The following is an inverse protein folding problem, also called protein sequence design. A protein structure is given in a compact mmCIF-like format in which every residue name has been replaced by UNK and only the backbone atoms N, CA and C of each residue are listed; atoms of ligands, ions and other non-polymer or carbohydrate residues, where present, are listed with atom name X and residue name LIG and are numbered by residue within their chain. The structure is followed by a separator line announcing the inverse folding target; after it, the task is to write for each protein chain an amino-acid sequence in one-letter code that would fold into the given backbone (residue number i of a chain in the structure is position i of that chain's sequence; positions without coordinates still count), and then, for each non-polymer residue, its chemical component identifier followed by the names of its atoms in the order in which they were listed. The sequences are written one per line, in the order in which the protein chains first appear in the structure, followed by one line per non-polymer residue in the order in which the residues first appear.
data_IF_566719401861
#
_entry.id   IF_566719401861
#
_cell.length_a   1.000
_cell.length_b   1.000
_cell.length_c   1.000
_cell.angle_alpha   90.00
_cell.angle_beta   90.00
_cell.angle_gamma   90.00
#
_symmetry.space_group_name_H-M   'P 1'
#
loop_
_entity.id
_entity.type
_entity.pdbx_description
1 polymer ?
#
# COMPACT_ATOMS: atom_id res chain seq x y z
N UNK A 1 -22.83 33.73 62.52
CA UNK A 1 -23.70 33.78 61.51
C UNK A 1 -23.10 34.50 60.16
N UNK A 2 -22.89 35.52 60.39
CA UNK A 2 -22.49 36.20 59.15
C UNK A 2 -21.25 35.43 58.56
N UNK A 3 -19.88 35.10 59.27
CA UNK A 3 -18.60 34.67 58.70
C UNK A 3 -18.59 33.54 58.19
N UNK A 4 -19.91 32.78 58.48
CA UNK A 4 -19.97 31.17 58.28
C UNK A 4 -20.42 30.92 56.73
N UNK A 5 -21.86 32.48 56.69
CA UNK A 5 -22.20 32.08 55.10
C UNK A 5 -20.88 32.91 54.13
N UNK A 6 -20.07 33.25 54.46
CA UNK A 6 -19.10 34.13 53.49
C UNK A 6 -17.82 33.21 53.06
N UNK A 7 -17.70 32.01 54.36
CA UNK A 7 -17.07 30.81 54.17
C UNK A 7 -17.27 29.60 53.63
N UNK A 8 -18.75 29.27 53.60
CA UNK A 8 -19.16 28.84 52.18
C UNK A 8 -20.02 29.38 51.01
N UNK A 9 -19.78 30.83 51.04
CA UNK A 9 -19.96 30.92 49.62
C UNK A 9 -18.47 31.34 48.75
N UNK A 10 -17.58 31.00 49.66
CA UNK A 10 -16.01 31.23 49.18
C UNK A 10 -15.50 29.71 48.83
N UNK A 11 -15.96 28.88 49.86
CA UNK A 11 -15.86 27.49 49.31
C UNK A 11 -17.00 26.92 47.87
N UNK A 12 -17.72 27.57 47.86
CA UNK A 12 -18.68 27.40 46.59
C UNK A 12 -17.98 27.92 45.19
N UNK A 13 -17.38 28.61 45.41
CA UNK A 13 -16.81 29.79 44.29
C UNK A 13 -15.25 28.69 43.76
N UNK A 14 -15.16 27.88 44.60
CA UNK A 14 -13.67 27.59 44.66
C UNK A 14 -14.23 25.98 43.90
N UNK A 15 -14.98 25.68 44.80
CA UNK A 15 -15.51 24.37 43.63
C UNK A 15 -15.80 24.25 41.90
N UNK A 16 -16.59 25.81 42.24
CA UNK A 16 -17.21 25.89 41.01
C UNK A 16 -16.22 25.76 39.76
N UNK A 17 -15.07 26.59 40.00
CA UNK A 17 -13.66 27.02 39.09
C UNK A 17 -13.31 25.92 38.52
N UNK A 18 -13.12 24.35 39.26
CA UNK A 18 -12.96 23.09 38.53
C UNK A 18 -13.50 22.46 37.67
N UNK A 19 -14.55 22.97 37.16
CA UNK A 19 -15.26 22.20 36.13
C UNK A 19 -14.73 22.58 34.93
N UNK A 20 -14.33 23.30 33.91
CA UNK A 20 -13.97 23.36 32.84
C UNK A 20 -12.26 23.14 32.42
N UNK A 21 -12.35 21.51 32.83
CA UNK A 21 -11.50 20.72 32.53
C UNK A 21 -12.09 19.98 30.52
N UNK A 22 -11.50 21.05 29.64
CA UNK A 22 -12.15 21.29 28.25
C UNK A 22 -11.23 19.42 27.85
N UNK A 23 -12.44 18.51 27.91
CA UNK A 23 -12.12 17.33 27.33
C UNK A 23 -12.24 17.22 25.58
N UNK A 24 -11.10 18.49 25.13
CA UNK A 24 -11.28 18.47 23.58
C UNK A 24 -10.18 17.58 23.77
N UNK A 25 -10.75 16.37 22.57
CA UNK A 25 -10.18 15.23 22.44
C UNK A 25 -8.47 15.78 21.46
N UNK A 26 -7.47 15.58 21.84
CA UNK A 26 -6.49 16.31 21.37
C UNK A 26 -6.38 15.52 19.76
N UNK A 27 -6.00 15.91 19.00
CA UNK A 27 -6.30 15.59 17.02
C UNK A 27 -5.72 15.57 16.70
N UNK A 28 -4.37 15.25 16.23
CA UNK A 28 -3.71 15.24 15.06
C UNK A 28 -4.15 14.56 13.21
N UNK A 29 -3.20 15.11 12.82
CA UNK A 29 -3.82 14.39 11.35
C UNK A 29 -2.48 13.98 10.55
N UNK A 30 -2.28 13.27 9.49
CA UNK A 30 -1.03 13.36 8.70
C UNK A 30 -2.01 12.50 7.49
N UNK A 31 -1.24 13.19 5.93
CA UNK A 31 -1.07 12.60 5.06
C UNK A 31 -0.32 11.08 4.92
N UNK A 32 -1.00 9.84 5.29
CA UNK A 32 -0.23 8.39 5.49
C UNK A 32 0.33 8.10 4.48
N UNK A 33 -0.54 8.44 2.85
CA UNK A 33 0.38 7.90 1.98
C UNK A 33 1.49 8.55 1.38
N UNK A 34 1.53 10.09 1.30
CA UNK A 34 2.73 11.06 1.02
C UNK A 34 3.61 10.37 2.19
N UNK A 35 3.48 9.81 3.44
CA UNK A 35 4.44 9.79 4.18
C UNK A 35 5.27 8.49 3.63
N UNK A 36 4.61 7.34 3.58
CA UNK A 36 4.56 6.13 2.68
C UNK A 36 6.05 6.39 1.49
N UNK A 37 5.03 6.86 0.37
CA UNK A 37 5.85 7.20 -0.49
C UNK A 37 7.04 7.84 -0.21
N UNK A 38 7.48 9.22 0.47
CA UNK A 38 8.57 9.58 1.22
C UNK A 38 9.51 8.06 1.46
N UNK A 39 9.50 7.43 1.95
CA UNK A 39 9.90 6.23 2.72
C UNK A 39 10.96 5.49 1.35
N UNK A 40 12.50 5.75 1.78
CA UNK A 40 13.27 5.03 1.02
C UNK A 40 12.91 3.41 0.70
N UNK A 41 12.45 2.79 1.96
CA UNK A 41 12.04 1.48 1.40
C UNK A 41 10.75 1.00 0.00
N UNK A 42 9.70 2.15 0.66
CA UNK A 42 8.57 2.56 -0.44
C UNK A 42 9.44 2.09 -1.69
N UNK A 43 10.39 3.28 -1.88
CA UNK A 43 10.61 3.70 -3.73
C UNK A 43 11.16 2.23 -4.32
N UNK A 44 12.52 1.32 -3.15
CA UNK A 44 12.48 0.40 -3.65
C UNK A 44 12.13 -0.98 -4.03
N UNK A 45 10.58 -1.06 -2.74
CA UNK A 45 10.33 -1.91 -3.04
C UNK A 45 9.01 -2.02 -4.71
N UNK A 46 9.07 -0.53 -4.96
CA UNK A 46 7.97 0.02 -6.18
C UNK A 46 9.07 -0.67 -7.18
N UNK A 47 10.51 -0.16 -6.99
CA UNK A 47 11.23 -0.14 -7.48
C UNK A 47 11.45 -1.74 -8.43
N UNK A 48 11.71 -2.93 -7.42
CA UNK A 48 12.24 -4.14 -7.37
C UNK A 48 10.25 -4.40 -8.25
N UNK A 49 9.42 -4.28 -7.49
CA UNK A 49 7.69 -4.82 -8.61
C UNK A 49 8.47 -4.28 -9.55
N UNK A 50 8.97 -3.33 -10.26
CA UNK A 50 8.61 -3.09 -11.39
C UNK A 50 9.73 -3.71 -12.69
N UNK A 51 10.56 -4.21 -12.02
CA UNK A 51 11.70 -4.82 -12.70
C UNK A 51 11.48 -6.07 -12.45
N UNK A 52 10.61 -6.99 -12.03
CA UNK A 52 9.91 -8.20 -11.80
C UNK A 52 9.35 -8.23 -12.92
N UNK A 53 7.86 -7.28 -13.00
CA UNK A 53 7.12 -6.89 -14.14
C UNK A 53 7.75 -6.92 -15.68
N UNK A 54 8.42 -6.04 -15.66
CA UNK A 54 9.24 -6.33 -17.07
C UNK A 54 10.03 -7.47 -17.18
N UNK A 55 10.42 -8.29 -16.62
CA UNK A 55 11.07 -9.67 -16.24
C UNK A 55 9.65 -10.32 -17.05
N UNK A 56 8.26 -10.46 -16.27
CA UNK A 56 7.67 -11.20 -17.04
C UNK A 56 7.15 -10.69 -18.06
N UNK A 57 6.73 -9.36 -18.33
CA UNK A 57 6.32 -9.26 -19.46
C UNK A 57 7.15 -9.62 -21.12
N UNK A 58 8.66 -9.63 -20.57
CA UNK A 58 9.32 -9.96 -21.69
C UNK A 58 9.47 -11.31 -22.31
N UNK A 59 9.66 -12.37 -20.80
CA UNK A 59 9.58 -13.54 -20.86
C UNK A 59 8.22 -13.96 -21.89
N UNK A 60 6.76 -13.52 -21.06
CA UNK A 60 6.02 -13.70 -22.38
C UNK A 60 5.89 -13.30 -23.56
N UNK A 61 6.42 -12.06 -24.38
CA UNK A 61 6.86 -11.81 -24.94
C UNK A 61 8.10 -12.75 -25.80
N UNK A 62 8.75 -13.20 -25.50
CA UNK A 62 9.87 -13.88 -25.83
C UNK A 62 9.01 -15.44 -26.93
N UNK A 63 7.56 -15.95 -25.40
CA UNK A 63 7.36 -17.65 -25.69
C UNK A 63 6.35 -16.99 -26.63
N UNK A 64 5.70 -16.02 -26.75
CA UNK A 64 4.79 -15.49 -27.91
C UNK A 64 5.59 -15.78 -29.27
N UNK A 65 6.25 -14.67 -29.48
CA UNK A 65 7.46 -15.05 -30.44
C UNK A 65 7.56 -16.12 -31.07
N UNK A 66 8.43 -17.20 -30.05
CA UNK A 66 8.35 -18.63 -30.14
C UNK A 66 7.03 -19.21 -31.17
N UNK A 67 5.76 -19.28 -30.65
CA UNK A 67 4.99 -20.22 -30.46
C UNK A 67 4.53 -19.20 -32.24
N UNK A 68 4.92 -17.74 -32.62
CA UNK A 68 4.57 -17.51 -33.69
C UNK A 68 5.09 -18.06 -34.79
N UNK A 69 6.94 -18.18 -34.82
CA UNK A 69 7.76 -18.57 -35.56
C UNK A 69 7.36 -20.30 -35.67
N UNK A 70 7.19 -20.64 -34.94
CA UNK A 70 6.54 -22.41 -34.74
C UNK A 70 5.59 -22.67 -35.45
N UNK A 71 4.27 -21.61 -35.16
CA UNK A 71 3.02 -21.91 -36.23
C UNK A 71 4.04 -21.43 -37.94
N UNK A 72 4.47 -20.58 -37.98
CA UNK A 72 5.27 -20.07 -39.73
C UNK A 72 5.62 -21.30 -39.70
N UNK A 73 6.68 -21.97 -39.24
CA UNK A 73 7.18 -22.87 -39.71
C UNK A 73 6.42 -24.55 -40.13
N UNK A 74 5.50 -24.31 -39.28
CA UNK A 74 4.58 -25.77 -39.69
C UNK A 74 3.80 -25.07 -40.43
N UNK A 75 2.95 -23.90 -40.85
CA UNK A 75 2.49 -24.15 -41.98
C UNK A 75 3.03 -24.09 -43.18
N UNK A 76 4.49 -23.44 -43.34
CA UNK A 76 5.49 -23.82 -44.56
C UNK A 76 5.58 -25.68 -44.70
N UNK A 77 5.84 -26.14 -43.99
CA UNK A 77 6.22 -27.23 -43.83
C UNK A 77 4.84 -28.42 -44.24
N UNK A 78 3.94 -28.15 -43.58
CA UNK A 78 2.41 -29.08 -43.68
C UNK A 78 2.21 -29.81 -44.52
N UNK A 79 2.59 -28.96 -45.57
CA UNK A 79 2.28 -29.99 -47.40
C UNK A 79 2.65 -31.12 -47.73
N UNK A 80 4.04 -31.12 -47.15
CA UNK A 80 5.44 -32.35 -47.15
C UNK A 80 5.47 -33.07 -45.89
N UNK A 81 4.17 -33.40 -44.77
CA UNK A 81 3.82 -33.90 -43.47
C UNK A 81 2.97 -34.78 -43.57
N UNK A 82 2.97 -35.67 -43.69
CA UNK A 82 1.46 -36.80 -42.80
C UNK A 82 1.04 -35.87 -42.13
N UNK A 83 -0.84 -36.33 -42.09
CA UNK A 83 -1.69 -35.36 -41.50
C UNK A 83 -1.71 -36.14 -40.32
N UNK A 84 -1.04 -37.04 -39.69
CA UNK A 84 -0.82 -37.33 -37.80
C UNK A 84 0.06 -36.44 -37.98
N UNK A 85 1.64 -36.31 -38.76
CA UNK A 85 2.63 -35.24 -38.04
C UNK A 85 1.50 -33.75 -37.84
N UNK A 86 1.00 -33.73 -38.72
CA UNK A 86 0.38 -32.58 -38.67
C UNK A 86 -0.71 -32.38 -37.66
N UNK A 87 -1.44 -33.32 -36.96
CA UNK A 87 -2.38 -33.50 -36.30
C UNK A 87 -1.56 -33.05 -35.14
N UNK A 88 -0.55 -33.37 -34.54
CA UNK A 88 0.31 -33.61 -33.25
C UNK A 88 1.04 -32.55 -33.04
N UNK A 89 1.39 -31.74 -34.13
CA UNK A 89 1.72 -30.37 -34.27
C UNK A 89 0.52 -29.00 -33.97
N UNK A 90 -0.14 -29.42 -34.52
CA UNK A 90 -1.50 -28.48 -33.95
C UNK A 90 -1.88 -28.75 -32.58
N UNK A 91 -1.73 -30.13 -31.84
CA UNK A 91 -1.18 -30.09 -30.14
C UNK A 91 -0.66 -29.68 -29.76
N UNK A 92 0.96 -29.53 -30.27
CA UNK A 92 1.90 -29.02 -29.43
C UNK A 92 1.87 -27.02 -29.46
N UNK A 93 1.39 -26.75 -31.10
CA UNK A 93 0.83 -25.20 -30.76
C UNK A 93 -0.42 -25.16 -29.42
N UNK A 94 -0.97 -25.99 -29.48
CA UNK A 94 -1.93 -25.69 -28.32
C UNK A 94 -1.72 -25.46 -26.90
N UNK A 95 -0.84 -26.93 -26.62
CA UNK A 95 -0.31 -26.89 -25.38
C UNK A 95 0.41 -25.81 -25.24
N UNK A 96 1.15 -25.24 -26.50
CA UNK A 96 2.36 -24.41 -25.85
C UNK A 96 0.82 -22.77 -25.59
N UNK A 97 0.39 -22.37 -25.94
CA UNK A 97 -1.00 -21.44 -25.99
C UNK A 97 -1.44 -21.35 -24.76
N UNK A 98 -2.11 -22.73 -24.18
CA UNK A 98 -2.25 -22.78 -22.87
C UNK A 98 -0.83 -22.70 -22.15
N UNK A 99 -0.01 -23.06 -21.92
CA UNK A 99 1.11 -22.50 -21.10
C UNK A 99 1.45 -21.51 -21.21
N UNK A 100 1.56 -20.82 -21.99
CA UNK A 100 1.32 -19.03 -21.75
C UNK A 100 0.71 -18.45 -21.26
N UNK A 101 -1.04 -19.03 -21.49
CA UNK A 101 -1.94 -18.55 -20.68
C UNK A 101 -1.45 -18.91 -19.19
N UNK A 102 -1.24 -20.34 -18.76
CA UNK A 102 -0.74 -20.55 -17.22
C UNK A 102 0.27 -19.33 -16.54
N UNK A 103 1.32 -19.21 -17.79
CA UNK A 103 2.58 -18.42 -17.76
C UNK A 103 2.16 -16.85 -16.96
N UNK A 104 1.06 -16.63 -18.09
CA UNK A 104 0.74 -15.04 -17.00
C UNK A 104 -0.19 -15.25 -16.24
N UNK A 105 -1.11 -15.98 -15.96
CA UNK A 105 -1.91 -15.97 -14.84
C UNK A 105 -1.29 -16.06 -13.75
N UNK A 106 0.19 -16.97 -13.56
CA UNK A 106 0.86 -17.15 -12.03
C UNK A 106 1.94 -16.10 -12.14
N UNK A 107 2.69 -15.20 -13.07
CA UNK A 107 3.36 -13.97 -13.13
C UNK A 107 2.18 -13.37 -12.57
N UNK A 108 1.17 -12.96 -12.69
CA UNK A 108 -0.07 -11.76 -11.88
C UNK A 108 0.08 -12.10 -10.86
N UNK A 109 0.16 -13.61 -10.23
CA UNK A 109 -0.05 -14.02 -9.01
C UNK A 109 0.93 -14.10 -8.20
N UNK A 110 1.78 -14.22 -8.80
CA UNK A 110 3.45 -14.12 -8.31
C UNK A 110 4.06 -12.18 -7.96
N UNK A 111 3.30 -11.81 -9.04
CA UNK A 111 3.55 -10.06 -8.48
C UNK A 111 2.96 -9.12 -7.70
N UNK A 112 1.12 -9.76 -7.64
CA UNK A 112 0.23 -9.93 -6.34
C UNK A 112 1.38 -9.77 -5.07
N UNK A 113 1.59 -11.18 -5.02
CA UNK A 113 2.34 -11.65 -3.89
C UNK A 113 3.42 -11.21 -3.33
N UNK A 114 4.73 -10.67 -3.85
CA UNK A 114 5.58 -9.59 -3.89
C UNK A 114 5.26 -8.42 -3.49
N UNK A 115 4.22 -8.03 -4.14
CA UNK A 115 3.49 -6.41 -3.61
C UNK A 115 3.63 -6.43 -2.27
N UNK A 116 2.28 -7.13 -1.90
CA UNK A 116 1.84 -7.21 0.09
C UNK A 116 2.92 -7.60 0.28
N UNK A 117 4.21 -8.58 -0.01
CA UNK A 117 5.47 -9.22 0.79
C UNK A 117 6.04 -7.95 0.89
N UNK A 118 6.25 -7.44 -0.13
CA UNK A 118 7.39 -6.05 0.25
C UNK A 118 6.54 -4.78 0.71
N UNK A 119 5.25 -4.52 0.45
CA UNK A 119 4.44 -3.02 1.04
C UNK A 119 4.20 -3.39 2.58
N UNK A 120 3.72 -4.17 2.99
CA UNK A 120 3.23 -4.59 4.33
C UNK A 120 4.20 -4.69 5.14
N UNK A 121 5.00 -4.94 5.63
CA UNK A 121 5.97 -4.15 6.44
C UNK A 121 6.31 -2.68 6.46
N UNK A 122 6.45 -2.19 5.50
CA UNK A 122 6.58 -0.38 5.26
C UNK A 122 5.16 0.22 5.28
N UNK A 123 3.96 -0.19 5.85
CA UNK A 123 3.17 0.43 6.03
C UNK A 123 2.90 0.36 7.72
N UNK A 124 3.32 -0.66 7.94
CA UNK A 124 3.33 -1.44 9.44
C UNK A 124 4.20 -0.18 10.03
N UNK A 125 5.61 -0.58 9.37
CA UNK A 125 6.62 0.53 10.24
C UNK A 125 5.95 2.57 9.80
N UNK A 126 5.45 2.86 8.82
CA UNK A 126 4.58 3.95 9.07
C UNK A 126 3.44 3.90 9.90
N UNK A 127 2.74 3.08 9.88
CA UNK A 127 1.62 2.80 10.99
C UNK A 127 2.36 3.47 12.66
N UNK A 128 3.78 2.32 13.04
CA UNK A 128 4.03 2.48 13.86
C UNK A 128 4.54 3.62 14.62
N UNK A 129 5.53 4.44 13.74
CA UNK A 129 6.14 5.58 13.78
C UNK A 129 5.25 6.78 14.34
N UNK A 130 3.60 6.64 13.67
CA UNK A 130 2.68 7.61 13.49
C UNK A 130 2.11 7.09 15.32
N UNK A 131 1.71 6.31 15.56
CA UNK A 131 0.95 6.18 16.30
C UNK A 131 2.15 6.03 17.85
N UNK A 132 3.52 5.86 17.77
CA UNK A 132 4.70 6.29 18.50
C UNK A 132 4.42 7.73 18.68
N UNK A 133 4.15 8.42 17.72
CA UNK A 133 4.91 10.29 17.78
C UNK A 133 3.27 10.58 18.46
N UNK A 134 2.23 10.46 18.10
CA UNK A 134 1.17 10.94 18.60
C UNK A 134 0.96 10.38 20.03
N UNK A 135 0.78 9.15 20.17
CA UNK A 135 0.72 8.83 21.62
C UNK A 135 2.04 10.17 22.44
N UNK A 136 3.47 9.84 22.37
CA UNK A 136 4.18 11.11 22.74
C UNK A 136 3.86 12.36 23.27
N UNK A 137 3.22 12.87 21.83
CA UNK A 137 2.54 13.97 22.01
C UNK A 137 1.60 14.23 22.76
N UNK A 138 0.63 13.07 23.03
CA UNK A 138 -0.39 13.26 23.90
C UNK A 138 -2.10 13.49 23.04
N UNK A 139 -1.55 12.61 21.62
CA UNK A 139 -3.08 12.89 21.04
C UNK A 139 -3.34 12.00 21.30
N UNK A 140 -5.22 11.56 21.00
CA UNK A 140 -5.96 10.66 20.99
C UNK A 140 -6.38 10.00 19.79
N UNK A 141 -6.18 10.64 19.02
CA UNK A 141 -6.87 10.61 17.45
C UNK A 141 -5.37 11.20 16.53
N UNK A 142 -5.40 10.43 15.25
CA UNK A 142 -4.84 10.83 13.79
C UNK A 142 -5.43 10.49 13.21
N UNK A 143 -5.85 11.46 12.53
CA UNK A 143 -6.75 11.17 11.11
C UNK A 143 -5.88 11.28 9.63
N UNK A 144 -6.31 10.34 9.12
CA UNK A 144 -5.61 10.51 7.71
C UNK A 144 -6.33 11.33 6.63
N UNK A 145 -5.20 12.29 6.58
CA UNK A 145 -5.54 13.27 5.58
C UNK A 145 -5.22 13.48 4.19
N UNK A 146 -4.65 12.20 3.69
CA UNK A 146 -4.45 11.91 2.38
C UNK A 146 -5.85 12.16 1.54
N UNK A 147 -6.06 12.95 0.38
CA UNK A 147 -6.09 13.40 -0.41
C UNK A 147 -7.03 12.24 -0.86
N UNK A 148 -8.49 12.63 -0.68
CA UNK A 148 -10.02 11.38 -1.24
C UNK A 148 -10.34 10.55 -0.18
N UNK A 149 -9.55 10.27 0.89
CA UNK A 149 -9.72 9.69 2.05
C UNK A 149 -10.85 9.88 2.85
N UNK A 150 -11.46 11.43 2.49
CA UNK A 150 -12.69 11.67 3.49
C UNK A 150 -12.46 12.96 4.79
N UNK A 151 -11.31 13.39 4.54
CA UNK A 151 -10.59 14.46 5.74
C UNK A 151 -10.79 15.51 4.80
N UNK A 152 -11.86 16.77 4.41
CA UNK A 152 -11.80 17.81 3.65
C UNK A 152 -10.97 18.51 4.09
N UNK A 153 -11.33 18.67 5.61
CA UNK A 153 -10.29 20.00 5.88
C UNK A 153 -9.59 19.54 7.28
N UNK A 154 -7.87 19.64 7.53
CA UNK A 154 -7.34 19.54 8.81
C UNK A 154 -6.54 20.48 8.90
N UNK A 155 -7.15 21.58 10.31
CA UNK A 155 -6.03 22.92 10.59
C UNK A 155 -5.30 22.30 11.60
N UNK A 156 -5.45 21.37 12.31
CA UNK A 156 -4.74 20.37 13.22
C UNK A 156 -3.54 20.33 13.16
N UNK A 157 -2.62 19.88 14.09
CA UNK A 157 -1.32 19.54 14.28
C UNK A 157 -1.39 18.56 13.63
N UNK A 158 -0.09 19.00 12.27
CA UNK A 158 0.23 17.69 11.33
C UNK A 158 1.44 17.04 11.67
N UNK A 159 1.12 15.74 11.39
CA UNK A 159 2.79 14.93 12.30
C UNK A 159 4.00 14.47 11.38
N UNK A 160 3.57 15.05 10.01
CA UNK A 160 4.28 14.61 9.13
C UNK A 160 5.92 14.82 9.30
N UNK A 161 6.23 15.98 9.87
CA UNK A 161 7.55 16.42 10.15
C UNK A 161 8.54 15.42 10.91
N UNK A 162 7.76 14.98 12.56
CA UNK A 162 7.88 14.73 13.36
C UNK A 162 7.66 13.35 13.11
N UNK A 163 7.28 12.28 12.59
CA UNK A 163 7.03 11.02 12.09
C UNK A 163 8.15 10.84 11.43
N UNK A 164 8.35 11.81 9.76
CA UNK A 164 9.48 11.51 9.43
C UNK A 164 10.78 11.62 10.16
N UNK A 165 11.25 12.37 10.91
CA UNK A 165 11.88 12.30 11.91
C UNK A 165 12.29 10.79 12.54
N UNK A 166 11.33 10.51 13.38
CA UNK A 166 10.71 9.27 13.72
C UNK A 166 11.97 7.90 13.32
N UNK A 167 11.15 8.11 11.59
CA UNK A 167 11.54 7.15 11.22
C UNK A 167 13.49 6.85 10.64
N UNK A 168 13.71 8.30 10.59
CA UNK A 168 15.19 9.02 9.79
C UNK A 168 14.91 8.88 8.27
N UNK A 169 14.36 10.23 8.16
CA UNK A 169 13.97 10.31 6.59
C UNK A 169 13.49 11.94 6.37
#
# INVERSE_FOLDING_TARGET
MKKFRTLLVACALVLGASSFVNAQSKVAHIASQELVEAMPAFKAAKSEIEKLNKTYEAEIRNMVLELQNTMKKYQAEAPSKTEEENAKRAQEVQATEKSIGDYRQNALQDLQKKEVELLKPIYESARVSIQKVAKAQGFQYVLDSTTGLGVILAEGKDLMADVKKDLGI
#
